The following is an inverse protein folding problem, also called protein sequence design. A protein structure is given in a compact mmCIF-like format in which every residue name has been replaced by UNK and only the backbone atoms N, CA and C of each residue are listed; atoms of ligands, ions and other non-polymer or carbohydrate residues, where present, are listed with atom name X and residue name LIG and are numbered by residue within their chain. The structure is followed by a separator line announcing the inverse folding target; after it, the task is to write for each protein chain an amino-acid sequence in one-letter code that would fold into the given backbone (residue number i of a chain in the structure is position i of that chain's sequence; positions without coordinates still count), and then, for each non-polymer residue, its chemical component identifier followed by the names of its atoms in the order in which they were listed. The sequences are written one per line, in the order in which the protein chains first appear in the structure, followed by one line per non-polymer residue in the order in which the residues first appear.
data_IF_719347232770
#
_entry.id   IF_719347232770
#
_cell.length_a   1.000
_cell.length_b   1.000
_cell.length_c   1.000
_cell.angle_alpha   90.00
_cell.angle_beta   90.00
_cell.angle_gamma   90.00
#
_symmetry.space_group_name_H-M   'P 1'
#
loop_
_entity.id
_entity.type
_entity.pdbx_description
1 polymer ?
#
# COMPACT_ATOMS: atom_id res chain seq x y z
N UNK A 1 8.95 -17.87 20.67
CA UNK A 1 8.57 -17.22 18.76
C UNK A 1 9.41 -16.02 18.28
N UNK A 2 9.70 -16.34 17.01
CA UNK A 2 10.55 -15.57 16.16
C UNK A 2 9.79 -14.27 16.08
N UNK A 3 9.99 -12.97 15.68
CA UNK A 3 10.07 -12.09 15.27
C UNK A 3 10.28 -11.59 14.18
N UNK A 4 9.77 -10.94 12.58
CA UNK A 4 10.99 -10.69 12.01
C UNK A 4 10.68 -9.75 11.46
N UNK A 5 11.16 -8.53 11.12
CA UNK A 5 11.65 -7.37 10.94
C UNK A 5 12.36 -6.75 9.71
N UNK A 6 11.47 -5.95 9.01
CA UNK A 6 11.73 -5.78 7.38
C UNK A 6 11.73 -3.67 7.32
N UNK A 7 12.93 -3.54 7.60
CA UNK A 7 13.38 -1.80 7.66
C UNK A 7 13.63 -1.29 6.21
N UNK A 8 13.75 0.15 5.74
CA UNK A 8 13.35 0.39 4.33
C UNK A 8 13.85 1.99 4.51
N UNK A 9 14.62 2.62 3.49
CA UNK A 9 14.66 4.01 3.21
C UNK A 9 15.10 4.31 1.72
N UNK A 10 14.04 5.00 1.67
CA UNK A 10 13.94 5.39 0.06
C UNK A 10 14.12 7.04 0.16
N UNK A 11 15.26 7.56 -0.77
CA UNK A 11 15.28 9.33 -1.01
C UNK A 11 14.23 9.11 -1.92
N UNK A 12 13.58 10.30 -2.25
CA UNK A 12 12.86 11.06 -3.60
C UNK A 12 12.41 12.67 -3.48
N UNK A 13 12.80 12.15 -4.87
CA UNK A 13 13.06 13.66 -5.03
C UNK A 13 11.49 14.94 -5.00
N UNK A 14 10.86 14.87 -3.50
CA UNK A 14 9.45 15.42 -3.57
C UNK A 14 9.56 16.11 -2.36
N UNK A 15 8.38 17.03 -2.15
CA UNK A 15 8.07 18.15 -0.79
C UNK A 15 7.33 16.73 0.05
N UNK A 16 7.63 16.81 1.04
CA UNK A 16 6.75 16.44 2.03
C UNK A 16 5.66 16.08 1.77
N UNK A 17 4.96 17.48 1.45
CA UNK A 17 3.16 17.39 0.99
C UNK A 17 3.14 16.94 -0.17
N UNK A 18 3.53 16.74 -0.83
CA UNK A 18 3.55 15.98 -2.16
C UNK A 18 3.25 13.94 -1.80
N UNK A 19 4.89 13.73 -1.19
CA UNK A 19 4.66 12.71 -0.44
C UNK A 19 3.39 12.01 0.50
N UNK A 20 3.23 12.97 1.37
CA UNK A 20 1.67 12.99 2.30
C UNK A 20 0.17 13.01 1.84
N UNK A 21 0.30 13.65 0.22
CA UNK A 21 -1.11 13.77 -0.50
C UNK A 21 -0.54 12.08 -1.51
N UNK A 22 -0.02 11.70 -1.33
CA UNK A 22 0.16 10.31 -1.93
C UNK A 22 -0.03 8.61 -1.19
N UNK A 23 0.55 9.06 -0.35
CA UNK A 23 0.55 7.74 0.94
C UNK A 23 -0.70 8.37 1.50
N UNK A 24 -1.57 9.36 1.50
CA UNK A 24 -2.62 9.36 1.99
C UNK A 24 -3.58 9.13 1.32
N UNK A 25 -3.48 8.36 -0.06
CA UNK A 25 -4.23 8.42 -0.71
C UNK A 25 -4.23 6.94 -1.15
N UNK A 26 -5.45 5.81 -0.57
CA UNK A 26 -5.76 4.50 -0.54
C UNK A 26 -5.00 3.64 -1.81
N UNK A 27 -5.89 4.24 -3.07
CA UNK A 27 -6.07 4.10 -4.32
C UNK A 27 -3.92 4.01 -4.82
N UNK A 28 -3.00 4.86 -4.44
CA UNK A 28 -2.22 4.67 -4.47
C UNK A 28 -1.15 3.76 -4.11
N UNK A 29 -2.08 3.11 -3.14
CA UNK A 29 -1.27 1.72 -2.56
C UNK A 29 -1.13 0.43 -3.80
N UNK A 30 -1.76 0.46 -4.69
CA UNK A 30 -1.63 -0.28 -6.12
C UNK A 30 -0.21 -0.05 -6.84
N UNK A 31 -0.03 1.27 -6.61
CA UNK A 31 1.41 2.23 -7.81
C UNK A 31 2.44 1.93 -6.72
N UNK A 32 2.47 1.49 -6.32
CA UNK A 32 3.40 1.37 -5.26
C UNK A 32 3.96 -0.27 -5.08
N UNK A 33 2.21 -1.37 -4.98
CA UNK A 33 3.22 -2.37 -5.25
C UNK A 33 3.52 -2.64 -6.71
N UNK A 34 4.52 -4.05 -6.15
CA UNK A 34 4.86 -4.26 -7.93
C UNK A 34 3.21 -4.80 -8.73
N UNK A 35 3.23 -4.70 -10.19
CA UNK A 35 2.29 -4.92 -10.98
C UNK A 35 2.13 -6.33 -10.80
N UNK A 36 3.11 -7.53 -11.11
CA UNK A 36 2.79 -8.84 -10.90
C UNK A 36 1.90 -9.28 -9.38
N UNK A 37 1.57 -8.51 -8.50
CA UNK A 37 1.39 -8.87 -7.74
C UNK A 37 0.04 -8.85 -7.45
N UNK A 38 -1.00 -8.38 -8.50
CA UNK A 38 -2.12 -7.93 -8.71
C UNK A 38 -3.14 -7.61 -7.34
N UNK A 39 -2.71 -6.26 -6.83
CA UNK A 39 -3.08 -5.26 -5.46
C UNK A 39 -4.44 -5.07 -5.97
N UNK A 40 -5.91 -5.78 -5.89
CA UNK A 40 -6.76 -5.48 -5.56
C UNK A 40 -7.77 -4.89 -4.41
N UNK A 41 -8.42 -3.89 -4.80
CA UNK A 41 -9.30 -3.25 -3.15
C UNK A 41 -10.40 -3.52 -3.59
N UNK A 42 -10.67 -4.02 -2.60
CA UNK A 42 -12.03 -4.95 -1.53
C UNK A 42 -13.33 -3.69 -1.21
N UNK A 43 -12.63 -3.27 -0.72
CA UNK A 43 -13.15 -1.94 0.16
C UNK A 43 -12.53 -0.79 1.36
N UNK A 44 -12.90 0.37 1.35
CA UNK A 44 -12.44 1.54 2.10
C UNK A 44 -11.73 2.07 1.80
N UNK A 45 -11.31 2.14 0.12
CA UNK A 45 -10.65 3.55 -0.53
C UNK A 45 -11.33 4.49 -0.98
N UNK A 46 -12.49 4.73 -0.48
CA UNK A 46 -13.50 6.08 -0.90
C UNK A 46 -13.16 7.48 -0.53
N UNK A 47 -12.23 7.39 0.31
CA UNK A 47 -11.95 8.61 1.20
C UNK A 47 -10.14 8.65 1.55
N UNK A 48 -9.65 9.91 1.66
CA UNK A 48 -8.30 9.69 2.24
C UNK A 48 -8.34 9.10 3.71
N UNK A 49 -6.79 8.50 3.54
CA UNK A 49 -6.23 7.94 5.24
C UNK A 49 -6.83 8.79 6.00
N UNK A 50 -7.15 7.76 7.42
CA UNK A 50 -7.00 8.61 8.64
C UNK A 50 -6.97 7.68 9.32
N UNK A 51 -6.47 7.94 11.11
CA UNK A 51 -6.16 7.38 11.91
C UNK A 51 -7.68 6.28 12.24
N UNK A 52 -7.41 4.74 12.31
CA UNK A 52 -8.45 4.05 12.79
C UNK A 52 -9.01 3.49 11.02
N UNK A 53 -8.47 3.44 10.14
CA UNK A 53 -9.40 3.16 8.83
C UNK A 53 -8.82 1.96 8.60
N UNK A 54 -10.00 0.73 7.98
CA UNK A 54 -9.78 -0.51 8.07
C UNK A 54 -9.35 -0.26 6.49
N UNK A 55 -8.90 -0.90 5.62
CA UNK A 55 -8.95 -1.05 3.91
C UNK A 55 -8.59 -2.85 3.71
N UNK A 56 -9.47 -3.03 2.92
CA UNK A 56 -9.42 -4.31 2.56
C UNK A 56 -9.17 -4.43 1.56
N UNK A 57 -8.42 -5.74 0.65
CA UNK A 57 -7.28 -5.34 -0.62
C UNK A 57 -7.32 -7.01 -0.51
N UNK A 58 -6.36 -7.57 -1.70
CA UNK A 58 -6.21 -8.92 -2.39
C UNK A 58 -4.85 -8.20 -2.71
N UNK A 59 -4.08 -9.67 -2.37
CA UNK A 59 -2.86 -9.42 -3.60
C UNK A 59 -2.57 -10.99 -3.57
N UNK A 60 -1.23 -11.26 -4.73
CA UNK A 60 -1.08 -12.45 -5.75
C UNK A 60 0.13 -12.20 -6.05
N UNK A 61 1.03 -12.26 -4.75
CA UNK A 61 2.57 -12.33 -5.45
C UNK A 61 2.83 -13.65 -5.82
N UNK A 62 2.40 -14.71 -5.71
CA UNK A 62 2.96 -16.16 -6.07
C UNK A 62 2.29 -16.38 -7.25
N UNK A 63 2.28 -17.16 -8.86
CA UNK A 63 1.67 -18.22 -9.24
C UNK A 63 0.19 -17.53 -9.70
N UNK A 64 -0.41 -16.48 -9.14
CA UNK A 64 -1.59 -15.33 -9.27
C UNK A 64 -2.61 -15.94 -8.28
N UNK A 65 -2.09 -16.91 -7.30
CA UNK A 65 -2.86 -17.49 -5.94
C UNK A 65 -3.28 -16.48 -5.36
N UNK A 66 -4.71 -16.29 -4.43
CA UNK A 66 -5.44 -15.06 -4.28
C UNK A 66 -4.92 -15.36 -2.54
N UNK A 67 -4.26 -14.58 -1.51
CA UNK A 67 -3.41 -14.21 -0.21
C UNK A 67 -4.33 -13.42 0.28
#
# INVERSE_FOLDING_TARGET
MKIYNKSSKQNVPISLDEAWAFLSNPKNLKIITPDYMGFIIESGADRPLFAGQIIQYIVTPVLGIKT
#
